data_IF_475483599676
#
_entry.id   IF_475483599676
#
_cell.length_a   1.000
_cell.length_b   1.000
_cell.length_c   1.000
_cell.angle_alpha   90.00
_cell.angle_beta   90.00
_cell.angle_gamma   90.00
#
_symmetry.space_group_name_H-M   'P 1'
#
loop_
_entity.id
_entity.type
_entity.pdbx_description
1 polymer ?
#
# COMPACT_ATOMS: atom_id res chain seq x y z
N UNK A 1 8.76 20.33 4.38
CA UNK A 1 8.87 18.39 4.00
C UNK A 1 9.72 18.25 4.45
N UNK A 2 9.64 17.60 5.22
CA UNK A 2 10.48 16.35 5.94
C UNK A 2 10.14 15.21 4.81
N UNK A 3 11.14 14.95 4.27
CA UNK A 3 11.40 14.37 2.43
C UNK A 3 11.69 12.98 2.60
N UNK A 4 11.41 12.36 3.64
CA UNK A 4 11.84 10.20 4.15
C UNK A 4 10.38 10.10 3.31
N UNK A 5 10.55 9.51 2.03
CA UNK A 5 9.27 8.53 1.38
C UNK A 5 10.65 7.06 0.72
N UNK A 6 10.27 6.29 0.53
CA UNK A 6 10.64 4.78 0.58
C UNK A 6 9.88 5.17 -0.76
N UNK A 7 10.10 4.79 -2.53
CA UNK A 7 9.25 4.67 -3.72
C UNK A 7 9.87 3.49 -3.95
N UNK A 8 8.62 2.83 -4.79
CA UNK A 8 8.75 2.13 -5.57
C UNK A 8 7.95 1.53 -6.78
N UNK A 9 8.01 1.35 -8.00
CA UNK A 9 7.13 1.44 -9.06
C UNK A 9 6.56 0.20 -9.07
N UNK A 10 5.85 -0.28 -9.19
CA UNK A 10 4.83 -1.32 -9.54
C UNK A 10 4.87 -1.83 -10.89
N UNK A 11 5.96 -2.47 -10.93
CA UNK A 11 6.67 -2.79 -12.30
C UNK A 11 5.66 -3.39 -13.33
N UNK A 12 4.98 -4.68 -13.03
CA UNK A 12 3.56 -5.07 -13.76
C UNK A 12 2.77 -4.41 -14.38
N UNK A 13 1.93 -3.20 -13.17
CA UNK A 13 1.05 -2.46 -13.78
C UNK A 13 1.02 -2.30 -14.97
N UNK A 14 -0.25 -2.49 -15.46
CA UNK A 14 -0.80 -1.83 -16.73
C UNK A 14 -0.58 -0.63 -16.99
N UNK A 15 -0.41 0.39 -16.09
CA UNK A 15 -0.19 1.94 -16.15
C UNK A 15 1.12 2.19 -14.83
N UNK A 16 1.09 3.60 -15.29
CA UNK A 16 1.87 4.17 -14.25
C UNK A 16 1.65 3.88 -12.76
N UNK A 17 2.16 3.21 -11.70
CA UNK A 17 1.82 3.27 -10.35
C UNK A 17 3.05 2.65 -9.67
N UNK A 18 2.78 3.11 -8.36
CA UNK A 18 3.96 3.37 -7.09
C UNK A 18 3.31 3.00 -6.03
N UNK A 19 4.30 1.74 -5.30
CA UNK A 19 4.34 1.60 -4.32
C UNK A 19 5.39 2.80 -3.43
N UNK A 20 4.63 3.42 -2.25
CA UNK A 20 5.07 4.24 -0.97
C UNK A 20 4.93 3.91 0.09
N UNK A 21 6.22 3.81 0.88
CA UNK A 21 6.36 4.09 2.52
C UNK A 21 6.84 5.09 2.86
N UNK A 22 5.73 6.38 3.22
CA UNK A 22 6.17 8.09 3.91
C UNK A 22 5.68 8.07 4.87
N UNK A 23 6.69 9.16 5.52
CA UNK A 23 5.26 9.82 7.14
C UNK A 23 4.43 10.97 6.55
N UNK A 24 3.19 10.55 6.50
CA UNK A 24 2.41 11.36 6.42
C UNK A 24 1.18 11.92 7.62
N UNK A 25 1.01 13.03 7.49
CA UNK A 25 0.07 13.59 9.08
C UNK A 25 0.69 12.83 10.37
N UNK A 26 2.07 13.08 10.76
CA UNK A 26 2.63 12.23 11.99
C UNK A 26 2.41 10.65 11.81
N UNK A 27 2.21 9.91 10.63
CA UNK A 27 1.82 8.68 10.74
C UNK A 27 3.06 7.95 10.05
N UNK A 28 3.70 6.73 9.80
CA UNK A 28 4.02 5.90 9.25
C UNK A 28 2.74 5.49 8.00
N UNK A 29 3.21 5.73 6.96
CA UNK A 29 1.78 5.17 5.80
C UNK A 29 2.25 4.47 4.60
N UNK A 30 1.72 2.79 4.20
CA UNK A 30 1.61 2.57 3.33
C UNK A 30 0.84 3.17 2.07
N UNK A 31 1.33 3.22 1.03
CA UNK A 31 0.51 3.71 -0.48
C UNK A 31 0.64 2.82 -1.58
N UNK A 32 -0.39 2.47 -2.11
CA UNK A 32 -0.61 2.80 -3.63
C UNK A 32 -0.95 3.68 -4.42
N UNK A 33 0.00 4.36 -5.55
CA UNK A 33 -0.45 5.52 -5.80
C UNK A 33 -0.42 5.53 -7.44
N UNK A 34 -1.29 6.25 -8.53
CA UNK A 34 -1.33 6.35 -9.39
C UNK A 34 -2.07 7.46 -9.88
N UNK A 35 -1.81 8.47 -11.14
CA UNK A 35 -2.15 9.12 -11.62
C UNK A 35 -3.28 8.71 -12.66
N UNK A 36 -3.71 7.50 -13.26
CA UNK A 36 -4.61 6.68 -13.80
C UNK A 36 -5.74 6.39 -13.22
N UNK A 37 -6.65 6.93 -13.72
CA UNK A 37 -7.88 7.27 -13.33
C UNK A 37 -9.02 5.36 -13.65
N UNK A 38 -8.16 4.57 -14.79
CA UNK A 38 -8.91 3.74 -15.47
C UNK A 38 -7.99 2.23 -14.67
N UNK A 39 -7.10 3.17 -14.33
CA UNK A 39 -5.93 1.90 -13.41
C UNK A 39 -7.04 1.31 -11.93
N UNK A 40 -6.83 2.75 -11.48
CA UNK A 40 -7.61 2.52 -9.57
C UNK A 40 -8.99 2.50 -10.20
N UNK A 41 -10.24 2.56 -11.18
CA UNK A 41 -11.28 1.71 -11.68
C UNK A 41 -11.56 0.33 -11.49
N UNK A 42 -10.36 -0.12 -12.31
CA UNK A 42 -9.79 -1.61 -12.65
C UNK A 42 -9.88 -2.60 -11.07
N UNK A 43 -9.25 -1.41 -10.69
CA UNK A 43 -9.06 -2.36 -8.54
C UNK A 43 -10.30 -2.45 -8.17
N UNK A 44 -10.70 -0.78 -7.99
CA UNK A 44 -11.99 -1.44 -7.80
C UNK A 44 -13.16 -1.88 -8.18
N UNK A 45 -13.62 -2.30 -9.12
CA UNK A 45 -14.13 -2.63 -10.37
C UNK A 45 -14.50 -4.38 -9.93
N UNK A 46 -12.96 -4.81 -9.55
CA UNK A 46 -12.61 -6.17 -9.50
C UNK A 46 -13.04 -6.66 -8.16
N UNK A 47 -12.78 -5.67 -6.98
CA UNK A 47 -13.23 -5.78 -5.57
C UNK A 47 -14.85 -6.01 -5.55
N UNK A 48 -15.21 -4.83 -6.29
CA UNK A 48 -16.64 -5.43 -6.27
C UNK A 48 -17.07 -6.42 -7.20
N UNK A 49 -16.58 -6.91 -7.85
CA UNK A 49 -17.16 -8.13 -8.60
C UNK A 49 -17.04 -9.17 -7.87
N UNK A 50 -15.52 -9.44 -7.35
CA UNK A 50 -15.44 -10.28 -6.04
C UNK A 50 -16.24 -10.27 -4.72
N UNK A 51 -16.81 -9.23 -4.06
CA UNK A 51 -17.23 -9.11 -2.78
C UNK A 51 -15.87 -8.77 -2.01
N UNK A 52 -14.72 -8.89 -2.74
CA UNK A 52 -13.73 -8.79 -1.18
C UNK A 52 -13.59 -7.31 -1.07
N UNK A 53 -12.69 -7.41 0.67
CA UNK A 53 -12.21 -6.33 1.45
C UNK A 53 -11.08 -5.83 1.14
N UNK A 54 -10.44 -5.27 0.93
CA UNK A 54 -8.97 -4.96 1.00
C UNK A 54 -8.38 -4.95 2.26
N UNK A 55 -8.71 -4.57 3.62
CA UNK A 55 -8.49 -4.75 4.65
C UNK A 55 -8.27 -6.43 5.25
N UNK A 56 -9.38 -6.98 5.10
CA UNK A 56 -9.59 -8.40 4.91
C UNK A 56 -8.47 -8.75 4.28
N UNK A 57 -8.61 -9.03 3.07
CA UNK A 57 -7.42 -9.45 2.16
C UNK A 57 -5.76 -9.50 2.24
N UNK A 58 -5.60 -8.13 3.63
CA UNK A 58 -4.52 -7.54 3.51
C UNK A 58 -4.24 -7.98 4.89
N UNK A 59 -5.23 -8.53 5.43
CA UNK A 59 -5.12 -8.94 7.21
C UNK A 59 -4.75 -10.56 6.84
N UNK A 60 -5.54 -11.45 5.56
CA UNK A 60 -5.40 -12.76 5.19
C UNK A 60 -3.58 -13.31 5.16
N UNK A 61 -3.25 -12.26 4.33
CA UNK A 61 -1.92 -12.26 3.77
C UNK A 61 -0.70 -11.85 4.98
N UNK A 62 -1.26 -11.49 6.19
CA UNK A 62 -0.72 -10.94 7.20
C UNK A 62 -0.65 -11.76 8.16
N UNK A 63 -1.41 -12.72 8.42
CA UNK A 63 -2.09 -13.61 9.27
C UNK A 63 -0.97 -15.05 9.51
N UNK A 64 -0.05 -15.23 8.38
CA UNK A 64 0.83 -15.82 8.13
C UNK A 64 2.76 -15.42 9.29
N UNK A 65 2.10 -13.87 9.79
CA UNK A 65 3.37 -13.52 10.42
C UNK A 65 2.50 -12.87 12.05
N UNK A 66 3.31 -13.36 13.05
CA UNK A 66 2.85 -13.26 14.34
C UNK A 66 2.79 -11.51 14.62
N UNK A 67 2.12 -10.98 14.35
CA UNK A 67 2.19 -9.58 15.07
C UNK A 67 0.39 -9.59 15.10
N UNK A 68 -0.13 -9.38 16.10
CA UNK A 68 -1.29 -9.26 16.71
C UNK A 68 -1.40 -8.14 17.31
N UNK A 69 -1.67 -7.50 16.08
CA UNK A 69 -2.50 -5.93 15.69
C UNK A 69 -3.76 -5.45 15.52
N UNK A 70 -4.29 -4.53 15.34
CA UNK A 70 -5.26 -3.82 15.26
C UNK A 70 -5.39 -4.40 13.58
N UNK A 71 -6.72 -4.44 13.12
CA UNK A 71 -7.13 -4.59 11.76
C UNK A 71 -6.30 -3.22 11.16
N UNK A 72 -5.36 -3.51 9.74
CA UNK A 72 -4.85 -2.44 9.29
C UNK A 72 -6.47 -2.01 8.35
N UNK A 73 -6.59 -0.28 8.12
CA UNK A 73 -7.46 -0.23 7.35
C UNK A 73 -6.94 0.18 6.29
N UNK A 74 -7.59 0.40 4.82
CA UNK A 74 -7.40 0.89 3.68
C UNK A 74 -8.54 2.23 3.11
N UNK A 75 -7.60 3.42 2.94
CA UNK A 75 -8.25 4.48 2.81
C UNK A 75 -8.51 4.84 1.19
N UNK A 76 -9.59 4.31 0.54
CA UNK A 76 -8.83 5.27 -0.89
C UNK A 76 -10.02 6.12 -1.10
N UNK A 77 -8.50 7.46 -1.79
CA UNK A 77 -9.33 8.92 -2.47
C UNK A 77 -8.31 9.36 -3.41
N UNK A 78 -8.75 10.76 -3.72
CA UNK A 78 -7.94 11.44 -4.49
C UNK A 78 -6.82 12.78 -4.21
N UNK A 79 -5.92 12.34 -4.07
CA UNK A 79 -4.94 13.52 -3.07
C UNK A 79 -5.29 14.71 -4.36
N UNK A 80 -4.56 15.16 -3.48
CA UNK A 80 -3.98 17.04 -4.02
C UNK A 80 -3.19 17.29 -5.42
N UNK A 81 -2.37 16.56 -5.77
CA UNK A 81 -1.61 16.66 -6.41
C UNK A 81 -2.36 15.32 -7.83
N UNK A 82 -3.79 15.21 -7.54
CA UNK A 82 -4.03 14.55 -8.19
C UNK A 82 -3.85 13.11 -8.83
N UNK A 83 -3.48 12.19 -7.65
CA UNK A 83 -3.08 10.75 -7.67
C UNK A 83 -4.68 10.32 -7.03
N UNK A 84 -4.45 9.43 -7.65
CA UNK A 84 -5.56 8.28 -6.89
C UNK A 84 -4.78 6.96 -5.97
N UNK A 85 -5.27 7.53 -4.30
CA UNK A 85 -4.19 6.62 -3.68
C UNK A 85 -5.17 5.93 -3.02
N UNK A 86 -4.83 4.45 -2.31
CA UNK A 86 -4.65 3.58 -1.42
C UNK A 86 -3.69 3.69 -0.46
N UNK A 87 -4.59 4.33 0.78
CA UNK A 87 -3.52 5.05 1.92
C UNK A 87 -3.68 3.74 2.98
N UNK A 88 -2.60 3.26 3.73
CA UNK A 88 -2.80 2.48 5.27
C UNK A 88 -1.50 3.21 5.94
N UNK A 89 -2.47 3.59 6.87
CA UNK A 89 -1.49 4.03 8.28
C UNK A 89 -1.03 2.46 9.05
N UNK A 90 0.70 2.44 9.47
CA UNK A 90 0.77 1.33 10.04
C UNK A 90 0.98 2.10 11.47
N UNK A 91 0.89 0.80 12.36
CA UNK A 91 0.46 0.83 13.62
C UNK A 91 2.12 1.31 14.55
N UNK A 92 2.87 2.03 13.83
CA UNK A 92 4.12 2.22 14.33
C UNK A 92 4.27 3.50 14.62
N UNK A 93 4.31 4.21 16.14
CA UNK A 93 4.58 5.33 16.75
C UNK A 93 5.83 5.87 16.14
N UNK A 94 5.89 7.53 15.84
CA UNK A 94 6.80 7.51 15.35
C UNK A 94 7.41 8.76 16.55
N UNK A 95 8.58 8.76 16.68
CA UNK A 95 8.98 9.49 17.85
C UNK A 95 8.90 11.06 17.74
N UNK A 96 9.51 11.85 18.21
CA UNK A 96 9.18 13.50 18.27
C UNK A 96 9.88 14.10 16.85
N UNK A 97 10.77 13.12 16.72
CA UNK A 97 11.45 13.71 15.25
C UNK A 97 11.23 12.93 14.14
N UNK A 98 10.45 11.81 14.38
CA UNK A 98 9.65 11.66 12.73
C UNK A 98 10.50 9.97 12.47
N UNK A 99 11.36 9.39 13.43
CA UNK A 99 12.58 8.38 13.35
C UNK A 99 11.33 7.14 13.85
N UNK A 100 11.48 6.23 12.97
CA UNK A 100 10.81 4.97 13.47
C UNK A 100 11.90 3.77 13.65
N UNK A 101 13.10 3.93 13.33
CA UNK A 101 14.62 2.90 13.44
C UNK A 101 14.92 2.74 14.90
N UNK A 102 14.23 3.55 16.02
CA UNK A 102 14.51 3.21 17.22
C UNK A 102 14.36 1.65 17.83
N UNK A 103 13.48 1.29 17.19
CA UNK A 103 12.46 0.01 16.94
C UNK A 103 12.84 -1.14 16.34
N UNK A 104 14.08 -1.95 15.89
CA UNK A 104 14.34 -2.97 15.05
C UNK A 104 12.46 -3.82 14.27
N UNK A 105 11.75 -4.14 15.32
CA UNK A 105 10.04 -4.61 15.03
C UNK A 105 9.75 -3.57 13.77
N UNK A 106 10.04 -2.53 13.99
CA UNK A 106 8.89 -1.56 13.09
C UNK A 106 9.51 -1.51 11.44
N UNK A 107 10.88 -1.64 11.84
CA UNK A 107 11.77 -1.57 10.03
C UNK A 107 10.61 -3.53 9.76
N UNK A 108 10.72 -4.40 10.32
CA UNK A 108 10.45 -5.79 10.02
C UNK A 108 8.75 -5.52 9.52
N UNK A 109 7.86 -5.18 10.76
CA UNK A 109 6.28 -4.80 10.36
C UNK A 109 6.42 -3.85 9.21
N UNK A 110 7.08 -2.92 9.07
CA UNK A 110 6.55 -2.10 7.99
C UNK A 110 7.43 -2.52 6.60
N UNK A 111 8.28 -3.42 6.51
CA UNK A 111 8.40 -4.85 5.62
C UNK A 111 7.38 -5.43 5.33
N UNK A 112 6.98 -6.32 6.00
CA UNK A 112 5.79 -7.27 6.06
C UNK A 112 4.32 -6.88 5.58
N UNK A 113 4.14 -5.51 6.27
CA UNK A 113 3.07 -4.92 5.36
C UNK A 113 3.21 -3.81 4.44
N UNK A 114 4.58 -3.51 3.79
CA UNK A 114 4.76 -3.56 2.46
C UNK A 114 4.53 -4.74 1.44
N UNK A 115 5.13 -5.75 1.54
CA UNK A 115 4.74 -6.74 0.69
C UNK A 115 4.14 -7.22 0.48
N UNK A 116 2.97 -7.62 2.09
CA UNK A 116 1.51 -8.22 1.80
C UNK A 116 0.65 -7.09 0.89
N UNK A 117 0.68 -6.25 0.83
CA UNK A 117 0.38 -4.94 0.18
C UNK A 117 0.45 -5.11 -1.54
N UNK A 118 1.81 -5.09 -1.33
CA UNK A 118 2.62 -5.34 -3.08
C UNK A 118 1.62 -6.88 -3.50
N UNK A 119 1.45 -7.59 -2.75
CA UNK A 119 1.11 -8.54 -2.89
C UNK A 119 -0.44 -9.23 -3.13
N UNK A 120 -1.71 -8.31 -2.28
CA UNK A 120 -2.77 -8.26 -2.68
C UNK A 120 -2.70 -7.12 -3.50
N UNK A 121 -2.45 -5.76 -3.86
CA UNK A 121 -2.54 -5.41 -5.23
C UNK A 121 -2.35 -5.65 -6.59
N UNK A 122 -1.16 -6.64 -6.45
CA UNK A 122 -0.47 -7.07 -7.61
C UNK A 122 -1.38 -7.87 -8.31
N UNK A 123 -2.43 -8.78 -7.03
CA UNK A 123 -3.57 -9.61 -8.13
C UNK A 123 -5.27 -9.18 -8.35
N UNK A 124 -5.45 -7.68 -8.68
CA UNK A 124 -6.09 -6.37 -8.23
C UNK A 124 -5.67 -6.06 -9.62
N UNK A 125 -7.82 -6.39 -10.63
CA UNK A 125 -7.34 -5.06 -11.58
C UNK A 125 -6.22 -5.11 -12.53
N UNK A 126 -6.12 -3.99 -13.41
CA UNK A 126 -4.88 -4.19 -14.39
C UNK A 126 -3.88 -4.27 -13.63
N UNK A 127 -3.38 -4.33 -12.08
CA UNK A 127 -2.21 -4.85 -12.08
C UNK A 127 -1.04 -5.38 -12.00
N UNK A 128 -1.34 -6.40 -13.18
CA UNK A 128 -0.93 -7.62 -14.21
C UNK A 128 -1.06 -7.21 -14.94
N UNK A 129 0.20 -6.45 -15.64
CA UNK A 129 0.36 -6.70 -17.58
C UNK A 129 0.29 -8.10 -17.86
N UNK A 130 -0.14 -8.08 -19.30
CA UNK A 130 0.25 -8.85 -20.08
C UNK A 130 1.51 -9.04 -20.28
N UNK A 131 2.33 -10.20 -19.51
CA UNK A 131 3.60 -10.39 -19.57
C UNK A 131 4.07 -10.52 -21.36
N UNK A 132 4.63 -9.22 -21.91
CA UNK A 132 4.88 -9.17 -23.13
C UNK A 132 6.12 -10.07 -23.55
N UNK A 133 5.71 -11.39 -24.05
CA UNK A 133 6.47 -12.59 -24.56
C UNK A 133 7.78 -11.68 -25.26
N UNK A 134 8.65 -11.79 -24.79
CA UNK A 134 10.04 -10.97 -25.32
C UNK A 134 10.89 -12.02 -26.36
#
# INVERSE_FOLDING_TARGET
MHKSCLVCLAKASAEPAEYRLCIDQKELCILLVTPNRWLSQSIEADLMHTGDDLGTLLAEELSDTPSSGKPLTISHFRSQDKLYSFRTPLPIPLDPQGDVSADPTNIETSYNVLMSYQNVFSALGDMQGEVADS
#
